data_IF_741067670144
#
_entry.id   IF_741067670144
#
_cell.length_a   1.000
_cell.length_b   1.000
_cell.length_c   1.000
_cell.angle_alpha   90.00
_cell.angle_beta   90.00
_cell.angle_gamma   90.00
#
_symmetry.space_group_name_H-M   'P 1'
#
loop_
_entity.id
_entity.type
_entity.pdbx_description
1 polymer ?
#
# COMPACT_ATOMS: atom_id res chain seq x y z
N UNK A 1 -3.65 -8.63 -7.16
CA UNK A 1 -2.67 -8.00 -6.36
C UNK A 1 -3.86 -7.04 -5.98
N UNK A 2 -4.05 -6.01 -6.32
CA UNK A 2 -4.69 -4.46 -6.28
C UNK A 2 -5.41 -4.46 -4.87
N UNK A 3 -6.67 -5.83 -4.81
CA UNK A 3 -7.56 -5.56 -3.98
C UNK A 3 -7.35 -6.33 -2.48
N UNK A 4 -6.18 -6.88 -2.40
CA UNK A 4 -5.71 -7.17 -1.07
C UNK A 4 -4.98 -6.24 -0.80
N UNK A 5 -4.39 -5.22 -1.43
CA UNK A 5 -4.26 -3.50 -0.77
C UNK A 5 -4.82 -2.84 -1.03
N UNK A 6 -6.32 -2.67 -1.07
CA UNK A 6 -7.66 -2.15 -0.35
C UNK A 6 -8.08 -0.35 -1.99
N UNK A 7 -7.20 -1.38 -3.02
CA UNK A 7 -7.51 -0.36 -4.18
C UNK A 7 -9.11 -0.12 -4.26
N UNK A 8 -9.26 0.85 -4.52
CA UNK A 8 -10.93 1.24 -4.44
C UNK A 8 -10.67 0.63 -5.95
N UNK A 9 -12.32 0.73 -6.06
CA UNK A 9 -13.24 0.43 -7.79
C UNK A 9 -12.18 0.93 -8.64
N UNK A 10 -12.12 2.48 -8.50
CA UNK A 10 -11.40 3.31 -9.42
C UNK A 10 -10.00 2.93 -9.70
N UNK A 11 -8.95 2.65 -8.34
CA UNK A 11 -7.37 2.36 -9.25
C UNK A 11 -7.62 0.98 -9.79
N UNK A 12 -8.56 0.31 -9.57
CA UNK A 12 -8.72 -1.21 -10.19
C UNK A 12 -8.90 -0.71 -11.33
N UNK A 13 -10.03 0.47 -12.25
CA UNK A 13 -9.90 0.52 -13.41
C UNK A 13 -8.84 1.33 -14.15
N UNK A 14 -7.89 1.97 -13.54
CA UNK A 14 -6.76 2.91 -13.84
C UNK A 14 -5.40 1.86 -14.27
N UNK A 15 -5.69 0.66 -13.21
CA UNK A 15 -4.52 -0.31 -13.45
C UNK A 15 -5.41 -1.52 -14.87
N UNK A 16 -6.51 -1.64 -15.25
CA UNK A 16 -6.88 -2.32 -16.03
C UNK A 16 -6.67 -1.04 -17.22
N UNK A 17 -7.10 0.17 -17.15
CA UNK A 17 -6.44 0.89 -18.23
C UNK A 17 -5.07 0.93 -18.72
N UNK A 18 -4.11 0.56 -17.97
CA UNK A 18 -2.40 0.75 -18.20
C UNK A 18 -2.46 -0.97 -18.75
N UNK A 19 -2.91 -1.52 -18.61
CA UNK A 19 -3.01 -2.67 -19.47
C UNK A 19 -3.84 -2.90 -20.49
N UNK A 20 -5.00 -2.24 -20.90
CA UNK A 20 -5.63 -2.19 -22.39
C UNK A 20 -5.02 -0.99 -22.92
N UNK A 21 -4.78 -1.27 -24.01
CA UNK A 21 -3.78 -0.16 -24.92
C UNK A 21 -5.00 0.82 -25.31
N UNK A 22 -4.75 2.45 -25.12
CA UNK A 22 -5.16 3.59 -25.75
C UNK A 22 -5.37 3.60 -27.03
N UNK A 23 -6.94 3.96 -27.94
CA UNK A 23 -6.63 3.96 -28.83
C UNK A 23 -6.63 5.28 -29.31
N UNK A 24 -5.27 5.81 -29.81
CA UNK A 24 -5.42 7.10 -30.67
C UNK A 24 -5.91 7.42 -31.90
N UNK A 25 -5.92 8.25 -32.17
CA UNK A 25 -7.04 8.50 -33.68
C UNK A 25 -8.40 8.01 -34.02
N UNK A 26 -9.39 7.97 -33.56
CA UNK A 26 -10.57 7.49 -33.35
C UNK A 26 -11.06 8.22 -34.79
N UNK A 27 -11.33 7.79 -35.68
CA UNK A 27 -12.23 8.68 -36.96
C UNK A 27 -13.65 8.78 -36.19
N UNK A 28 -14.17 10.19 -36.43
CA UNK A 28 -15.54 10.49 -36.01
C UNK A 28 -17.05 9.23 -36.06
N UNK A 29 -16.07 8.61 -37.70
CA UNK A 29 -17.40 7.24 -37.78
C UNK A 29 -17.57 5.94 -37.12
N UNK A 30 -16.04 6.07 -35.90
CA UNK A 30 -16.43 4.79 -34.48
C UNK A 30 -16.76 5.15 -33.55
N UNK A 31 -17.16 6.40 -33.37
CA UNK A 31 -17.78 7.29 -32.08
C UNK A 31 -19.46 7.31 -32.41
N UNK A 32 -19.60 7.23 -33.59
CA UNK A 32 -21.03 7.37 -33.97
C UNK A 32 -21.82 5.90 -33.37
N UNK A 33 -21.10 4.99 -34.35
CA UNK A 33 -21.36 3.26 -33.86
C UNK A 33 -21.48 2.87 -32.45
N UNK A 34 -20.34 3.49 -31.34
CA UNK A 34 -20.37 3.17 -30.13
C UNK A 34 -21.36 3.90 -29.33
N UNK A 35 -21.99 5.41 -29.94
CA UNK A 35 -23.07 5.64 -29.35
C UNK A 35 -24.65 5.12 -29.31
N UNK A 36 -24.23 4.36 -30.52
CA UNK A 36 -26.08 3.81 -30.88
C UNK A 36 -25.47 2.47 -29.69
N UNK A 37 -24.54 1.66 -30.05
CA UNK A 37 -24.32 0.74 -28.60
C UNK A 37 -24.90 0.88 -27.24
N UNK A 38 -24.61 2.32 -26.70
CA UNK A 38 -24.41 2.47 -25.67
C UNK A 38 -26.24 3.18 -25.09
N UNK A 39 -26.51 3.63 -25.88
CA UNK A 39 -27.95 3.94 -25.30
C UNK A 39 -28.76 3.11 -24.48
N UNK A 40 -28.62 1.88 -24.42
CA UNK A 40 -28.99 0.91 -23.29
C UNK A 40 -28.76 0.77 -22.11
N UNK A 41 -28.63 1.95 -21.30
CA UNK A 41 -27.93 1.21 -19.81
C UNK A 41 -28.72 2.30 -19.41
N UNK A 42 -29.72 2.07 -18.49
CA UNK A 42 -30.39 2.13 -17.50
C UNK A 42 -30.07 1.83 -16.08
N UNK A 43 -29.38 2.99 -16.01
CA UNK A 43 -28.10 2.80 -14.61
C UNK A 43 -29.37 2.51 -13.56
N UNK A 44 -29.29 0.70 -12.76
CA UNK A 44 -29.91 0.58 -11.90
C UNK A 44 -28.73 0.97 -10.69
N UNK A 45 -29.00 2.43 -9.72
CA UNK A 45 -28.85 2.50 -8.67
C UNK A 45 -29.71 2.25 -7.85
N UNK A 46 -29.62 1.69 -6.41
CA UNK A 46 -30.29 1.76 -5.45
C UNK A 46 -30.98 3.03 -5.06
N UNK A 47 -32.59 2.90 -5.09
CA UNK A 47 -32.99 4.30 -4.96
C UNK A 47 -32.35 4.88 -3.27
N UNK A 48 -32.08 6.24 -3.44
CA UNK A 48 -31.58 7.24 -2.44
C UNK A 48 -31.67 6.93 -1.27
N UNK A 49 -32.67 6.28 -0.50
CA UNK A 49 -33.26 6.05 0.97
C UNK A 49 -32.42 5.39 2.03
N UNK A 50 -31.11 4.77 1.52
CA UNK A 50 -30.49 3.62 1.78
C UNK A 50 -29.12 3.70 2.08
N UNK A 51 -28.38 4.82 2.00
CA UNK A 51 -26.93 4.97 2.05
C UNK A 51 -26.78 6.17 2.93
N UNK A 52 -25.40 6.47 3.79
CA UNK A 52 -25.35 7.03 4.18
C UNK A 52 -24.25 8.59 3.12
N UNK A 53 -25.28 9.63 3.35
CA UNK A 53 -24.71 10.84 2.58
C UNK A 53 -22.92 11.24 2.46
N UNK A 54 -21.89 10.36 2.63
CA UNK A 54 -20.52 10.33 2.11
C UNK A 54 -20.40 9.59 0.81
N UNK A 55 -21.30 8.50 0.39
CA UNK A 55 -21.86 7.74 -0.71
C UNK A 55 -22.61 9.17 -1.76
N UNK A 56 -23.15 9.45 -1.63
CA UNK A 56 -23.55 10.06 -2.59
C UNK A 56 -23.29 11.36 -3.02
N UNK A 57 -22.08 11.90 -2.06
CA UNK A 57 -21.24 12.74 -2.52
C UNK A 57 -19.99 11.97 -2.87
N UNK A 58 -19.43 10.82 -2.92
CA UNK A 58 -18.74 10.27 -3.82
C UNK A 58 -19.30 9.67 -5.30
N UNK A 59 -20.66 9.58 -5.20
CA UNK A 59 -21.35 8.99 -6.40
C UNK A 59 -21.59 10.17 -7.15
N UNK A 60 -22.03 11.22 -6.74
CA UNK A 60 -21.88 12.68 -6.96
C UNK A 60 -20.73 12.88 -7.87
N UNK A 61 -19.26 12.72 -7.07
CA UNK A 61 -18.52 13.49 -7.43
C UNK A 61 -17.78 11.92 -9.04
N UNK A 62 -17.86 10.97 -8.89
CA UNK A 62 -18.06 10.13 -9.51
C UNK A 62 -18.89 10.46 -10.90
N UNK A 63 -19.75 10.81 -10.92
CA UNK A 63 -20.99 11.32 -12.05
C UNK A 63 -20.58 12.44 -12.57
N UNK A 64 -19.88 12.84 -11.66
CA UNK A 64 -19.41 14.62 -12.17
C UNK A 64 -17.86 14.93 -12.92
N UNK A 65 -17.02 13.54 -12.46
CA UNK A 65 -15.81 13.47 -12.89
C UNK A 65 -15.79 11.81 -14.38
N UNK A 66 -17.09 11.24 -14.35
CA UNK A 66 -17.06 10.65 -15.68
C UNK A 66 -17.75 10.94 -16.68
N UNK A 67 -18.41 12.19 -16.29
CA UNK A 67 -19.11 13.62 -17.64
C UNK A 67 -17.55 13.08 -18.40
N UNK A 68 -17.75 12.78 -19.82
CA UNK A 68 -16.64 12.17 -20.60
C UNK A 68 -16.44 13.53 -21.45
N UNK A 69 -15.26 13.78 -21.05
CA UNK A 69 -14.40 14.94 -21.07
C UNK A 69 -13.60 14.31 -22.29
N UNK A 70 -13.55 13.35 -22.64
CA UNK A 70 -12.99 12.62 -23.33
C UNK A 70 -13.34 11.37 -24.15
N UNK A 71 -13.51 11.40 -25.31
CA UNK A 71 -13.85 10.15 -25.67
C UNK A 71 -12.58 8.94 -26.17
N UNK A 72 -11.75 8.74 -24.87
CA UNK A 72 -10.85 7.64 -25.09
C UNK A 72 -11.72 6.24 -24.87
N UNK A 73 -11.14 5.24 -25.93
CA UNK A 73 -11.71 4.29 -26.19
C UNK A 73 -10.35 3.13 -26.18
N UNK A 74 -10.50 1.84 -25.61
CA UNK A 74 -9.58 1.30 -25.00
C UNK A 74 -9.42 -0.40 -25.65
N UNK A 75 -9.33 -0.98 -26.10
CA UNK A 75 -8.40 -2.45 -27.04
C UNK A 75 -8.08 -2.91 -25.87
N UNK A 76 -9.17 -4.28 -25.34
CA UNK A 76 -8.49 -5.12 -24.28
C UNK A 76 -8.99 -6.76 -25.09
N UNK A 77 -7.94 -7.63 -25.12
CA UNK A 77 -7.94 -9.05 -25.45
C UNK A 77 -9.12 -9.43 -25.18
N UNK A 78 -9.61 -10.11 -26.00
CA UNK A 78 -10.70 -10.67 -26.03
C UNK A 78 -10.35 -12.46 -26.65
N UNK A 79 -11.68 -13.26 -26.62
CA UNK A 79 -11.46 -15.03 -26.76
C UNK A 79 -11.59 -14.78 -28.13
N UNK A 80 -11.79 -13.88 -29.24
CA UNK A 80 -11.89 -13.70 -30.83
C UNK A 80 -11.19 -12.78 -31.06
N UNK A 81 -10.42 -11.56 -30.82
CA UNK A 81 -9.72 -10.80 -31.08
C UNK A 81 -9.50 -9.66 -30.54
N UNK A 82 -9.54 -8.49 -30.36
CA UNK A 82 -9.71 -7.09 -29.76
C UNK A 82 -10.93 -6.69 -29.63
N UNK A 83 -11.55 -6.79 -28.53
CA UNK A 83 -12.88 -5.68 -28.16
C UNK A 83 -12.29 -4.63 -27.41
N UNK A 84 -13.27 -3.36 -28.26
CA UNK A 84 -13.29 -1.69 -27.81
C UNK A 84 -14.30 -1.32 -26.67
N UNK A 85 -13.15 -0.78 -25.83
CA UNK A 85 -13.75 -0.31 -24.42
C UNK A 85 -14.25 0.93 -24.06
N UNK A 86 -15.15 1.55 -23.69
CA UNK A 86 -15.31 2.80 -22.94
C UNK A 86 -14.36 2.60 -21.31
N UNK A 87 -14.57 3.45 -20.84
CA UNK A 87 -14.15 4.01 -19.28
C UNK A 87 -15.22 3.25 -18.21
N UNK A 88 -16.53 3.79 -18.90
CA UNK A 88 -17.81 2.85 -18.15
C UNK A 88 -17.54 1.22 -18.19
N UNK A 89 -17.27 0.70 -19.15
CA UNK A 89 -16.90 -0.47 -19.33
C UNK A 89 -15.65 -1.49 -18.43
N UNK A 90 -15.05 -0.76 -18.37
CA UNK A 90 -13.36 -0.83 -18.36
C UNK A 90 -13.66 -0.72 -16.27
N UNK A 91 -14.72 0.45 -15.62
CA UNK A 91 -15.23 0.36 -14.24
C UNK A 91 -16.33 -0.70 -13.57
N UNK A 92 -17.26 -1.52 -15.01
CA UNK A 92 -17.99 -2.06 -15.07
C UNK A 92 -17.18 -3.50 -14.71
N UNK A 93 -16.09 -4.30 -15.51
CA UNK A 93 -15.33 -4.95 -15.68
C UNK A 93 -14.32 -5.28 -13.96
N UNK A 94 -13.72 -3.83 -13.51
CA UNK A 94 -12.95 -3.50 -12.34
C UNK A 94 -14.11 -3.92 -10.96
N UNK A 95 -15.53 -3.53 -11.22
CA UNK A 95 -16.11 -4.21 -10.35
C UNK A 95 -16.61 -5.53 -10.09
N UNK A 96 -16.98 -6.15 -11.18
CA UNK A 96 -17.26 -7.59 -11.09
C UNK A 96 -16.03 -8.13 -10.88
N UNK A 97 -14.63 -7.76 -11.31
CA UNK A 97 -13.50 -8.69 -10.60
C UNK A 97 -13.49 -8.33 -9.01
N UNK A 98 -13.67 -7.31 -8.72
CA UNK A 98 -13.91 -6.78 -7.13
C UNK A 98 -14.81 -7.75 -6.89
N UNK A 99 -15.65 -8.25 -7.33
CA UNK A 99 -17.11 -8.77 -6.48
C UNK A 99 -16.33 -9.99 -6.33
N UNK A 100 -16.63 -10.98 -7.56
CA UNK A 100 -15.46 -11.88 -7.49
C UNK A 100 -15.34 -12.33 -6.93
N UNK A 101 -14.23 -11.86 -6.49
CA UNK A 101 -12.71 -12.38 -5.00
C UNK A 101 -13.58 -12.76 -4.12
N UNK A 102 -14.67 -12.18 -3.54
CA UNK A 102 -15.13 -12.57 -2.27
C UNK A 102 -16.35 -13.79 -2.31
N UNK A 103 -16.61 -14.13 -3.94
CA UNK A 103 -17.34 -15.24 -4.01
C UNK A 103 -16.75 -16.32 -3.92
N UNK A 104 -15.44 -16.51 -4.79
CA UNK A 104 -14.74 -17.42 -4.57
C UNK A 104 -13.73 -17.37 -3.27
N UNK A 105 -13.31 -16.45 -2.46
CA UNK A 105 -12.92 -16.36 -1.14
C UNK A 105 -14.09 -16.37 0.11
N UNK A 106 -14.65 -16.73 0.07
CA UNK A 106 -15.66 -16.35 1.34
C UNK A 106 -14.89 -16.10 2.81
N UNK A 107 -13.83 -16.85 2.92
CA UNK A 107 -12.97 -16.75 4.39
C UNK A 107 -12.44 -15.34 4.06
N UNK A 108 -11.70 -15.15 3.01
CA UNK A 108 -11.35 -13.63 2.86
C UNK A 108 -12.13 -12.37 3.34
N UNK A 109 -13.26 -12.53 2.89
CA UNK A 109 -14.54 -11.29 2.81
C UNK A 109 -14.78 -11.38 4.70
N UNK A 110 -14.61 -12.27 4.95
CA UNK A 110 -14.93 -12.49 6.89
C UNK A 110 -13.71 -11.97 7.50
N UNK A 111 -11.86 -11.85 7.39
CA UNK A 111 -11.29 -11.28 7.50
C UNK A 111 -11.29 -9.76 7.42
N UNK A 112 -11.37 -9.62 5.79
CA UNK A 112 -11.28 -8.04 5.59
C UNK A 112 -12.19 -7.57 5.92
N UNK A 113 -13.65 -7.63 6.42
CA UNK A 113 -14.73 -6.80 6.98
C UNK A 113 -14.43 -6.72 8.63
N UNK A 114 -13.59 -7.94 9.54
CA UNK A 114 -13.44 -7.75 10.01
C UNK A 114 -12.55 -6.84 10.58
N UNK A 115 -11.32 -6.58 10.21
CA UNK A 115 -10.35 -5.40 10.35
C UNK A 115 -10.75 -3.95 9.91
N UNK A 116 -11.54 -4.30 8.76
CA UNK A 116 -12.53 -2.77 8.41
C UNK A 116 -13.22 -2.14 9.82
N UNK A 117 -14.15 -3.04 9.96
CA UNK A 117 -15.39 -2.57 11.47
C UNK A 117 -14.42 -2.18 12.58
N UNK A 118 -13.28 -3.53 12.88
CA UNK A 118 -12.54 -2.49 13.89
C UNK A 118 -11.52 -0.98 13.27
N UNK A 119 -11.21 -0.72 12.42
CA UNK A 119 -10.91 0.29 12.27
C UNK A 119 -11.98 1.53 11.84
N UNK A 120 -13.46 1.12 11.87
CA UNK A 120 -13.88 2.46 11.63
C UNK A 120 -13.66 2.66 13.09
N UNK A 121 -14.34 1.53 14.09
CA UNK A 121 -14.74 1.61 15.62
C UNK A 121 -12.98 2.85 16.23
N UNK A 122 -12.27 1.91 15.75
CA UNK A 122 -10.75 2.90 16.33
C UNK A 122 -10.82 4.33 15.65
N UNK A 123 -11.33 4.50 14.36
CA UNK A 123 -11.51 5.84 13.82
C UNK A 123 -12.40 6.92 14.68
N UNK A 124 -13.50 5.84 15.34
CA UNK A 124 -15.04 6.71 15.84
C UNK A 124 -13.87 7.65 17.36
N UNK A 125 -13.34 6.51 17.57
CA UNK A 125 -12.74 6.64 19.43
C UNK A 125 -11.43 7.77 19.00
N UNK A 126 -11.15 7.85 17.99
CA UNK A 126 -9.91 8.90 17.66
C UNK A 126 -8.58 8.04 18.52
N UNK A 127 -8.23 6.46 18.29
CA UNK A 127 -7.51 6.32 19.05
C UNK A 127 -6.40 5.68 17.74
N UNK A 128 -5.33 5.39 18.17
CA UNK A 128 -4.31 5.20 16.78
C UNK A 128 -4.46 3.47 17.04
N UNK A 129 -4.30 2.88 15.54
CA UNK A 129 -4.63 1.60 15.70
C UNK A 129 -3.22 0.93 15.90
N UNK A 130 -2.82 0.10 16.87
CA UNK A 130 -1.67 -0.77 16.90
C UNK A 130 -1.61 -1.84 16.79
N UNK A 131 -0.15 -2.60 16.50
CA UNK A 131 -0.38 -4.39 16.54
C UNK A 131 1.04 -4.45 16.70
N UNK A 132 1.24 -5.74 17.54
CA UNK A 132 2.52 -6.12 17.10
C UNK A 132 2.90 -7.73 15.68
N UNK A 133 3.87 -7.45 15.38
CA UNK A 133 4.42 -8.66 14.36
C UNK A 133 4.79 -9.82 15.10
N UNK A 134 4.69 -10.80 14.55
CA UNK A 134 4.90 -11.88 15.38
C UNK A 134 6.62 -11.91 15.67
N UNK A 135 7.75 -11.20 15.28
CA UNK A 135 8.82 -11.00 15.70
C UNK A 135 9.10 -9.75 16.93
N UNK A 136 7.54 -9.44 17.28
CA UNK A 136 7.56 -8.77 18.30
C UNK A 136 7.75 -6.93 18.07
N UNK A 137 7.87 -6.49 16.15
CA UNK A 137 7.66 -5.19 16.12
C UNK A 137 6.29 -4.90 16.01
N UNK A 138 6.40 -3.44 16.95
CA UNK A 138 5.40 -2.61 17.50
C UNK A 138 4.95 -1.83 16.19
N UNK A 139 3.91 -2.24 14.97
CA UNK A 139 3.09 -0.82 14.09
C UNK A 139 2.35 -0.08 14.97
N UNK A 140 2.50 0.55 15.17
CA UNK A 140 1.25 2.03 15.08
C UNK A 140 0.92 2.75 13.48
N UNK A 141 -0.23 2.95 13.39
CA UNK A 141 -0.83 3.38 12.24
C UNK A 141 -1.26 4.69 12.38
N UNK A 142 -0.90 5.73 11.95
CA UNK A 142 -1.33 6.80 12.59
C UNK A 142 -1.84 7.84 11.04
N UNK A 143 -2.29 8.24 10.41
CA UNK A 143 -2.66 8.63 8.83
C UNK A 143 -3.65 10.09 9.27
N UNK A 144 -2.69 11.40 9.16
CA UNK A 144 -3.33 12.32 9.57
C UNK A 144 -3.69 13.35 8.38
N UNK A 145 -4.18 13.79 8.12
CA UNK A 145 -4.73 15.22 6.92
C UNK A 145 -3.66 15.94 6.72
N UNK A 146 -3.61 16.16 5.38
CA UNK A 146 -2.63 17.30 5.00
C UNK A 146 -3.12 18.17 3.99
N UNK A 147 -2.46 19.32 4.66
CA UNK A 147 -3.33 20.55 3.45
C UNK A 147 -1.51 20.59 3.06
N UNK A 148 -2.21 20.85 1.29
CA UNK A 148 -1.41 20.86 0.36
C UNK A 148 -1.33 22.93 -0.18
N UNK A 149 -0.48 22.95 0.31
CA UNK A 149 -0.44 24.49 -0.71
C UNK A 149 0.56 25.02 -1.53
N UNK A 150 0.13 25.19 -2.81
CA UNK A 150 0.81 25.69 -4.17
C UNK A 150 1.47 26.92 -4.11
N UNK A 151 2.63 27.28 -4.05
CA UNK A 151 2.95 28.20 -4.82
C UNK A 151 3.87 28.94 -5.63
N UNK A 152 3.88 29.77 -6.67
CA UNK A 152 4.81 29.82 -7.89
C UNK A 152 5.49 31.15 -7.27
N UNK A 153 6.97 30.87 -6.82
CA UNK A 153 7.66 31.94 -6.65
C UNK A 153 8.25 32.60 -7.87
N UNK A 154 8.44 33.31 -8.29
CA UNK A 154 9.14 34.08 -9.69
C UNK A 154 10.45 35.03 -8.81
N UNK A 155 11.65 34.55 -9.67
CA UNK A 155 12.81 34.95 -9.06
C UNK A 155 13.22 35.44 -10.72
N UNK A 156 14.02 36.50 -10.91
CA UNK A 156 14.76 36.85 -12.03
C UNK A 156 14.43 36.47 -13.15
N UNK A 157 12.94 36.97 -13.39
CA UNK A 157 12.17 35.90 -14.68
C UNK A 157 11.70 34.42 -14.72
N UNK A 158 12.51 33.90 -13.67
CA UNK A 158 12.38 32.11 -13.70
C UNK A 158 11.16 32.10 -13.01
N UNK A 159 9.90 31.31 -13.18
CA UNK A 159 9.14 31.05 -12.28
C UNK A 159 9.05 29.14 -11.82
N UNK A 160 9.40 28.96 -10.41
CA UNK A 160 9.13 27.68 -10.18
C UNK A 160 7.94 27.39 -9.33
N UNK A 161 7.19 26.96 -9.09
CA UNK A 161 6.25 26.04 -8.78
C UNK A 161 6.89 24.83 -7.57
N UNK A 162 6.77 25.50 -6.14
CA UNK A 162 6.75 24.59 -5.15
C UNK A 162 4.92 24.40 -3.92
N UNK A 163 5.27 23.06 -4.19
CA UNK A 163 4.57 22.36 -3.28
C UNK A 163 4.80 22.04 -1.68
N UNK A 164 4.17 22.84 -0.82
CA UNK A 164 4.11 22.53 -0.03
C UNK A 164 3.25 21.74 1.07
N UNK A 165 3.64 20.76 1.57
CA UNK A 165 2.53 20.07 2.46
C UNK A 165 2.44 19.89 3.82
N UNK A 166 1.84 20.71 5.10
CA UNK A 166 1.67 20.24 6.01
C UNK A 166 0.88 20.03 6.57
N UNK A 167 1.73 18.79 7.70
CA UNK A 167 0.15 17.99 8.27
C UNK A 167 -0.47 18.90 9.36
N UNK A 168 -2.17 18.14 8.91
CA UNK A 168 -3.04 18.84 10.09
C UNK A 168 -2.76 17.35 11.24
N UNK A 169 -3.37 18.05 12.70
CA UNK A 169 -3.55 17.00 13.62
C UNK A 169 -5.17 16.50 13.37
N UNK A 170 -5.74 16.14 12.06
CA UNK A 170 -6.99 15.83 12.21
C UNK A 170 -7.16 14.23 11.39
N UNK A 171 -7.42 13.38 11.65
CA UNK A 171 -7.22 12.03 11.16
C UNK A 171 -7.70 11.78 10.24
N UNK A 172 -7.10 11.63 8.96
CA UNK A 172 -7.85 11.20 7.28
C UNK A 172 -8.55 9.37 7.67
N UNK A 173 -9.78 9.98 8.06
CA UNK A 173 -10.73 8.49 8.30
C UNK A 173 -10.61 7.42 7.00
N UNK A 174 -10.63 8.26 5.81
CA UNK A 174 -10.25 7.56 4.60
C UNK A 174 -9.46 7.05 4.30
N UNK A 175 -7.96 7.36 4.78
CA UNK A 175 -7.12 6.66 4.63
C UNK A 175 -6.78 5.58 5.61
N UNK A 176 -7.33 6.14 6.80
CA UNK A 176 -6.61 5.14 8.19
C UNK A 176 -7.87 3.62 7.53
N UNK A 177 -8.90 3.47 7.26
CA UNK A 177 -9.62 2.32 6.52
C UNK A 177 -9.13 1.95 5.91
N UNK A 178 -8.68 2.70 4.81
CA UNK A 178 -8.44 2.07 3.42
C UNK A 178 -6.92 1.39 3.65
N UNK A 179 -6.00 1.58 4.77
CA UNK A 179 -4.67 1.34 4.55
C UNK A 179 -4.16 -0.18 5.89
N UNK A 180 -5.10 -0.44 6.46
CA UNK A 180 -5.46 -1.50 7.83
C UNK A 180 -5.17 -2.59 7.07
N UNK A 181 -5.39 -3.27 6.17
CA UNK A 181 -5.52 -4.61 5.28
C UNK A 181 -3.66 -4.81 4.74
N UNK A 182 -3.49 -3.66 3.98
CA UNK A 182 -2.35 -3.89 3.32
C UNK A 182 -1.08 -3.43 4.67
N UNK A 183 -0.87 -2.40 5.47
CA UNK A 183 -0.18 -2.76 6.87
C UNK A 183 -0.41 -3.64 7.07
N UNK A 184 -1.01 -4.32 7.80
CA UNK A 184 -1.00 -5.55 8.20
C UNK A 184 -0.51 -6.92 7.06
N UNK A 185 -0.79 -6.74 6.09
CA UNK A 185 0.04 -7.75 5.27
C UNK A 185 1.13 -7.51 4.80
N UNK A 186 1.59 -6.70 4.30
CA UNK A 186 2.81 -5.75 4.13
C UNK A 186 3.78 -5.84 5.47
N UNK A 187 3.42 -6.28 7.06
CA UNK A 187 4.38 -6.39 8.05
C UNK A 187 4.46 -8.24 8.22
N UNK A 188 3.40 -8.31 7.78
CA UNK A 188 3.66 -9.82 7.81
C UNK A 188 4.45 -10.54 6.65
N UNK A 189 4.58 -9.94 5.31
CA UNK A 189 5.65 -10.09 4.14
C UNK A 189 6.78 -9.76 5.04
N UNK A 190 7.27 -8.36 5.29
CA UNK A 190 8.57 -7.96 6.17
C UNK A 190 8.60 -9.08 7.36
N UNK A 191 8.01 -9.92 7.83
CA UNK A 191 8.18 -10.74 8.79
C UNK A 191 8.75 -11.74 8.72
N UNK A 192 8.14 -12.73 7.38
CA UNK A 192 8.55 -13.83 6.42
C UNK A 192 10.08 -13.42 6.20
N UNK A 193 9.78 -12.17 5.69
CA UNK A 193 11.29 -11.75 4.84
C UNK A 193 12.87 -12.08 5.62
N UNK A 194 12.67 -11.53 6.94
CA UNK A 194 13.37 -11.37 8.27
C UNK A 194 13.57 -13.18 8.79
N UNK A 195 12.47 -13.46 8.80
CA UNK A 195 12.94 -14.90 9.39
C UNK A 195 13.52 -15.77 8.00
N UNK A 196 13.23 -15.67 7.21
CA UNK A 196 14.15 -16.28 5.90
C UNK A 196 15.45 -16.49 6.22
N UNK A 197 16.14 -14.75 6.87
CA UNK A 197 17.09 -14.27 6.38
C UNK A 197 18.13 -14.97 8.09
N UNK A 198 17.58 -14.89 8.76
CA UNK A 198 17.76 -15.20 10.08
C UNK A 198 18.28 -16.74 10.27
N UNK A 199 16.81 -17.21 9.60
CA UNK A 199 16.95 -18.87 9.10
C UNK A 199 18.12 -19.49 8.60
N UNK A 200 18.72 -18.64 7.39
CA UNK A 200 19.77 -18.98 6.45
C UNK A 200 20.84 -18.11 7.10
N UNK A 201 21.14 -17.48 7.86
CA UNK A 201 22.11 -16.61 8.56
C UNK A 201 22.74 -17.77 10.05
N UNK A 202 21.39 -18.25 10.51
CA UNK A 202 21.77 -19.64 11.54
C UNK A 202 22.59 -20.85 10.69
N UNK A 203 21.90 -21.11 9.48
CA UNK A 203 22.71 -22.05 9.04
C UNK A 203 23.46 -22.12 8.24
N UNK A 204 24.32 -20.76 8.12
CA UNK A 204 25.82 -21.09 7.18
C UNK A 204 25.16 -20.56 5.76
N UNK A 205 23.62 -20.60 5.78
CA UNK A 205 23.13 -20.46 4.04
C UNK A 205 23.36 -18.68 3.55
N UNK A 206 24.26 -18.92 2.62
CA UNK A 206 24.48 -17.44 1.33
C UNK A 206 24.81 -18.06 0.00
N UNK A 207 24.88 -17.01 -0.92
CA UNK A 207 24.04 -15.63 -0.85
C UNK A 207 23.10 -15.95 -0.95
N UNK A 208 22.31 -15.04 -0.28
CA UNK A 208 21.31 -14.58 -0.42
C UNK A 208 20.34 -12.90 -0.60
N UNK A 209 20.15 -12.76 -1.82
CA UNK A 209 19.16 -11.43 -2.39
C UNK A 209 17.98 -11.59 -2.12
N UNK A 210 17.49 -10.01 -1.88
CA UNK A 210 15.50 -10.09 -2.05
C UNK A 210 15.10 -8.52 -2.13
N UNK A 211 14.17 -8.69 -2.84
CA UNK A 211 13.51 -7.70 -3.15
C UNK A 211 11.77 -7.46 -2.83
N UNK A 212 11.75 -7.31 -1.82
CA UNK A 212 9.87 -7.33 -1.17
C UNK A 212 9.58 -8.94 -0.66
N UNK A 213 8.43 -9.69 -1.58
CA UNK A 213 8.18 -11.07 -1.87
C UNK A 213 9.16 -11.54 -2.43
N UNK A 214 10.03 -11.23 -3.26
CA UNK A 214 11.07 -12.15 -4.01
C UNK A 214 12.20 -12.39 -3.60
N UNK A 215 12.62 -13.43 -3.83
CA UNK A 215 14.07 -14.26 -3.35
C UNK A 215 14.89 -14.66 -4.50
N UNK A 216 16.32 -14.71 -4.02
CA UNK A 216 17.21 -15.58 -4.76
C UNK A 216 18.42 -15.59 -4.22
N UNK A 217 18.75 -16.51 -4.66
CA UNK A 217 20.37 -17.17 -4.63
C UNK A 217 20.92 -17.84 -5.88
N UNK A 218 22.47 -18.31 -5.65
CA UNK A 218 22.86 -19.31 -6.44
C UNK A 218 21.97 -20.18 -7.25
N UNK A 219 22.15 -20.52 -8.41
CA UNK A 219 21.17 -21.75 -9.25
C UNK A 219 21.22 -22.84 -8.66
N UNK A 220 22.83 -23.73 -7.93
CA UNK A 220 22.52 -24.70 -7.36
C UNK A 220 21.82 -25.00 -6.17
N UNK A 221 21.38 -23.65 -5.28
CA UNK A 221 20.91 -23.78 -3.92
C UNK A 221 19.60 -23.97 -3.97
N UNK A 222 19.14 -23.09 -5.61
CA UNK A 222 17.31 -22.68 -5.71
C UNK A 222 16.26 -23.05 -4.56
N UNK A 223 16.47 -25.07 -4.90
CA UNK A 223 16.04 -25.76 -4.43
C UNK A 223 15.61 -25.94 -3.08
N UNK A 224 16.74 -25.47 -1.86
CA UNK A 224 16.94 -25.60 -0.74
C UNK A 224 16.55 -24.16 -0.28
N UNK A 225 16.83 -22.41 -1.02
CA UNK A 225 15.98 -22.01 -0.42
C UNK A 225 14.68 -21.51 -0.72
N UNK A 226 14.34 -22.61 -1.41
CA UNK A 226 12.64 -22.26 -2.27
C UNK A 226 11.85 -23.31 -0.68
N UNK A 227 12.28 -24.19 -0.18
CA UNK A 227 11.77 -24.85 0.70
C UNK A 227 11.85 -23.87 2.18
N UNK A 228 13.26 -23.58 2.59
CA UNK A 228 13.28 -22.40 3.24
C UNK A 228 12.31 -21.50 3.56
N UNK A 229 12.00 -20.88 2.63
CA UNK A 229 11.15 -19.56 1.95
C UNK A 229 9.48 -20.44 2.57
N UNK A 230 8.63 -21.22 2.19
CA UNK A 230 8.05 -22.03 2.47
C UNK A 230 8.00 -22.71 3.95
N UNK A 231 8.83 -23.33 4.30
CA UNK A 231 9.40 -23.87 5.81
C UNK A 231 8.79 -22.53 6.77
N UNK A 232 9.27 -21.38 6.57
CA UNK A 232 9.45 -20.13 7.40
C UNK A 232 7.85 -19.32 6.86
N UNK A 233 7.34 -19.27 6.28
CA UNK A 233 5.69 -18.87 5.62
C UNK A 233 4.97 -19.80 6.75
N UNK A 234 5.13 -21.27 6.97
CA UNK A 234 4.31 -22.19 7.55
C UNK A 234 4.14 -22.15 8.77
N UNK A 235 5.57 -22.00 9.17
CA UNK A 235 5.92 -21.64 10.89
C UNK A 235 5.28 -20.21 11.12
N UNK A 236 5.37 -19.22 10.56
CA UNK A 236 4.81 -17.59 10.44
C UNK A 236 3.34 -18.29 10.94
N UNK A 237 2.34 -18.37 9.99
CA UNK A 237 1.38 -18.99 10.47
C UNK A 237 0.55 -19.97 11.47
N UNK A 238 1.38 -20.75 11.64
CA UNK A 238 1.21 -22.12 13.09
C UNK A 238 1.53 -21.35 14.09
N UNK A 239 2.40 -21.03 14.17
CA UNK A 239 3.07 -20.51 15.66
C UNK A 239 2.32 -19.60 16.73
N UNK A 240 1.76 -18.69 15.53
CA UNK A 240 1.40 -17.42 16.16
C UNK A 240 -0.60 -17.64 16.00
N UNK A 241 -1.31 -16.56 17.14
CA UNK A 241 -2.27 -16.59 17.19
C UNK A 241 -2.92 -14.92 17.22
N UNK A 242 -2.28 -14.59 15.80
CA UNK A 242 -2.31 -13.44 15.29
C UNK A 242 -3.48 -12.49 15.33
N UNK A 243 -4.80 -13.16 14.91
CA UNK A 243 -5.66 -12.44 15.24
C UNK A 243 -6.40 -12.39 16.27
N UNK A 244 -6.55 -12.95 17.53
CA UNK A 244 -6.69 -13.31 18.88
C UNK A 244 -5.29 -12.20 19.53
N UNK A 245 -4.49 -12.08 19.56
CA UNK A 245 -3.77 -11.28 20.02
C UNK A 245 -4.01 -9.36 19.80
N UNK A 246 -4.20 -9.77 18.25
CA UNK A 246 -4.75 -7.95 17.43
C UNK A 246 -6.15 -7.39 18.52
N UNK A 247 -6.89 -8.56 18.28
CA UNK A 247 -8.30 -8.32 19.28
C UNK A 247 -8.19 -7.36 20.47
N UNK A 248 -7.36 -8.71 21.35
CA UNK A 248 -7.05 -8.35 22.73
C UNK A 248 -6.45 -7.02 22.50
N UNK A 249 -4.93 -7.05 22.22
CA UNK A 249 -4.60 -5.69 22.41
C UNK A 249 -5.59 -4.55 21.72
N UNK A 250 -6.17 -5.22 21.02
CA UNK A 250 -7.49 -3.20 19.99
C UNK A 250 -8.08 -3.22 21.54
N UNK A 251 -9.20 -4.34 22.30
CA UNK A 251 -9.97 -4.23 22.96
C UNK A 251 -9.25 -3.58 24.25
N UNK A 252 -7.72 -3.87 24.72
CA UNK A 252 -7.01 -3.20 25.71
C UNK A 252 -6.70 -1.86 25.53
N UNK A 253 -6.17 -1.30 24.27
CA UNK A 253 -6.35 0.15 23.86
C UNK A 253 -7.73 1.05 23.97
N UNK A 254 -8.95 0.08 23.28
CA UNK A 254 -9.87 0.95 23.74
C UNK A 254 -9.97 1.02 25.72
N UNK A 255 -9.94 0.53 26.60
CA UNK A 255 -9.86 0.53 27.69
C UNK A 255 -8.73 1.04 28.24
N UNK A 256 -7.58 1.24 27.54
CA UNK A 256 -6.76 2.35 28.16
C UNK A 256 -6.62 3.84 27.62
N UNK A 257 -8.03 4.15 26.76
CA UNK A 257 -8.23 5.57 26.74
C UNK A 257 -9.84 5.26 27.63
N UNK A 258 -10.00 5.14 28.57
CA UNK A 258 -11.29 5.59 29.59
C UNK A 258 -12.75 4.85 28.56
N UNK A 259 -12.43 4.09 27.20
CA UNK A 259 -13.84 3.85 27.09
C UNK A 259 -14.47 2.54 27.76
N UNK A 260 -15.47 2.87 28.37
CA UNK A 260 -16.50 1.24 28.62
C UNK A 260 -17.06 0.59 27.68
N UNK A 261 -16.64 -0.82 27.88
CA UNK A 261 -17.59 -2.15 27.10
C UNK A 261 -18.49 -2.70 27.66
N UNK A 262 -18.82 -2.34 27.26
CA UNK A 262 -20.49 -3.51 27.88
C UNK A 262 -20.81 -4.32 27.11
N UNK A 263 -21.26 -5.43 27.73
CA UNK A 263 -22.15 -6.84 27.44
C UNK A 263 -23.50 -6.60 27.28
N UNK A 264 -23.92 -6.71 25.93
CA UNK A 264 -25.37 -6.70 25.81
C UNK A 264 -25.93 -8.19 25.15
N UNK A 265 -27.04 -8.81 25.80
CA UNK A 265 -27.29 -10.19 25.28
C UNK A 265 -26.63 -10.97 25.68
N UNK A 266 -25.39 -11.22 26.74
CA UNK A 266 -24.98 -12.00 26.71
C UNK A 266 -23.80 -12.26 25.87
N UNK A 267 -23.53 -11.87 24.92
CA UNK A 267 -22.51 -12.53 23.98
C UNK A 267 -22.06 -11.06 22.88
N UNK A 268 -22.90 -10.24 22.57
CA UNK A 268 -22.49 -9.35 21.93
C UNK A 268 -21.46 -7.63 22.72
N UNK A 269 -20.76 -7.29 22.62
CA UNK A 269 -19.33 -6.78 23.46
C UNK A 269 -19.78 -5.40 22.77
N UNK A 270 -20.22 -4.27 23.05
CA UNK A 270 -20.39 -2.92 22.77
C UNK A 270 -19.17 -2.27 23.60
N UNK A 271 -18.74 -0.94 22.84
CA UNK A 271 -18.40 0.67 23.24
C UNK A 271 -19.21 1.72 23.57
N UNK A 272 -19.15 2.17 24.65
CA UNK A 272 -20.24 2.96 25.06
C UNK A 272 -18.86 4.43 24.72
N UNK A 273 -19.97 5.23 24.10
CA UNK A 273 -19.46 6.74 23.63
C UNK A 273 -20.52 7.30 24.86
N UNK A 274 -19.88 8.30 25.61
CA UNK A 274 -20.99 9.36 25.90
C UNK A 274 -20.77 10.68 25.42
N UNK A 275 -21.64 11.26 24.50
CA UNK A 275 -21.28 12.50 23.86
C UNK A 275 -22.02 13.45 24.65
N UNK A 276 -21.19 14.15 25.26
CA UNK A 276 -21.91 15.62 25.95
C UNK A 276 -22.97 16.56 25.10
N UNK A 277 -22.99 16.75 24.00
CA UNK A 277 -24.04 17.33 23.21
C UNK A 277 -24.83 16.87 23.19
N UNK A 278 -25.44 15.72 23.40
CA UNK A 278 -27.09 15.59 23.69
C UNK A 278 -26.78 13.97 24.54
N UNK A 279 -28.03 13.82 25.66
CA UNK A 279 -27.92 12.63 26.18
C UNK A 279 -28.51 11.44 25.65
N UNK A 280 -27.77 10.93 24.37
CA UNK A 280 -27.24 10.20 23.36
C UNK A 280 -26.12 9.20 23.69
N UNK A 281 -26.57 8.67 24.49
CA UNK A 281 -25.44 7.13 24.36
C UNK A 281 -25.56 6.75 23.17
N UNK A 282 -24.39 6.54 22.46
CA UNK A 282 -23.83 5.89 21.46
C UNK A 282 -22.68 4.41 21.64
N UNK A 283 -23.50 3.44 20.86
CA UNK A 283 -23.37 1.94 20.94
C UNK A 283 -22.39 1.46 19.84
N UNK A 284 -20.82 1.16 19.88
CA UNK A 284 -20.37 0.67 18.77
C UNK A 284 -20.00 -0.83 19.11
N UNK A 285 -20.66 -1.44 18.05
CA UNK A 285 -20.50 -3.15 18.23
C UNK A 285 -19.30 -3.33 17.98
N UNK A 286 -18.52 -4.26 18.48
CA UNK A 286 -17.18 -4.74 18.45
C UNK A 286 -17.14 -6.07 17.75
N UNK A 287 -16.75 -6.03 16.62
CA UNK A 287 -16.57 -7.50 15.50
C UNK A 287 -16.23 -8.65 16.33
N UNK A 288 -16.70 -10.03 15.99
CA UNK A 288 -16.43 -11.30 16.50
C UNK A 288 -15.27 -11.42 15.72
N UNK A 289 -13.96 -12.63 16.36
CA UNK A 289 -12.64 -13.12 15.65
C UNK A 289 -13.55 -13.71 14.49
N UNK A 290 -13.30 -13.74 13.21
CA UNK A 290 -13.11 -14.41 12.16
C UNK A 290 -12.51 -16.31 12.10
N UNK A 291 -13.66 -16.95 11.84
CA UNK A 291 -13.29 -18.21 12.22
C UNK A 291 -12.08 -18.88 11.03
N UNK A 292 -11.26 -19.52 11.34
CA UNK A 292 -9.97 -20.09 10.61
C UNK A 292 -10.53 -21.54 9.56
N UNK A 293 -10.17 -21.15 8.19
CA UNK A 293 -10.68 -22.31 7.50
C UNK A 293 -10.46 -23.44 8.41
N UNK A 294 -10.02 -24.29 7.33
CA UNK A 294 -9.53 -25.97 7.29
C UNK A 294 -8.22 -26.35 6.78
N UNK A 295 -8.08 -25.52 6.35
CA UNK A 295 -6.57 -25.60 5.29
C UNK A 295 -5.14 -25.79 6.01
N UNK A 296 -5.00 -27.02 5.92
CA UNK A 296 -3.57 -27.92 6.30
C UNK A 296 -2.56 -27.03 5.56
N UNK A 297 -1.49 -26.85 6.38
CA UNK A 297 -0.26 -25.24 5.78
C UNK A 297 1.06 -26.13 5.30
N UNK A 298 0.93 -28.05 5.66
CA UNK A 298 1.64 -29.15 4.97
C UNK A 298 1.75 -28.88 3.72
N UNK A 299 0.73 -28.52 3.27
CA UNK A 299 0.27 -28.23 1.85
C UNK A 299 1.12 -27.30 1.07
N UNK A 300 1.26 -26.61 1.71
CA UNK A 300 1.70 -25.47 1.15
C UNK A 300 3.44 -25.78 0.91
N UNK A 301 4.03 -26.35 1.87
CA UNK A 301 5.23 -26.79 1.91
C UNK A 301 5.65 -27.97 0.30
N UNK A 302 4.75 -29.00 0.33
CA UNK A 302 4.48 -29.75 -0.80
C UNK A 302 3.85 -29.15 -2.27
N UNK A 303 3.54 -27.49 -2.05
CA UNK A 303 3.32 -27.30 -3.25
C UNK A 303 4.51 -26.77 -4.39
N UNK A 304 4.61 -27.48 -5.45
CA UNK A 304 5.86 -27.07 -6.48
C UNK A 304 5.32 -25.53 -6.90
N UNK A 305 4.26 -25.03 -7.11
CA UNK A 305 3.88 -23.55 -7.79
C UNK A 305 4.09 -22.21 -6.57
N UNK A 306 3.81 -22.68 -4.99
CA UNK A 306 4.09 -22.01 -4.13
C UNK A 306 5.98 -21.10 -4.14
N UNK A 307 5.62 -19.79 -3.93
CA UNK A 307 6.86 -19.29 -4.04
C UNK A 307 7.56 -19.04 -5.29
N UNK A 308 7.00 -20.12 -6.60
CA UNK A 308 8.05 -20.70 -7.62
C UNK A 308 8.22 -19.13 -8.69
N UNK A 309 7.26 -18.26 -8.84
CA UNK A 309 7.32 -17.04 -9.66
C UNK A 309 8.14 -15.82 -8.62
N UNK A 310 8.13 -15.96 -7.27
CA UNK A 310 9.24 -14.92 -6.90
C UNK A 310 10.27 -15.68 -6.30
N UNK A 311 11.16 -16.50 -6.90
CA UNK A 311 12.07 -16.84 -6.71
C UNK A 311 13.12 -16.42 -8.66
N UNK A 312 14.04 -15.66 -8.20
CA UNK A 312 15.02 -15.43 -8.74
C UNK A 312 16.56 -15.85 -8.87
N UNK A 313 16.50 -16.47 -9.76
CA UNK A 313 18.18 -16.32 -10.05
C UNK A 313 19.15 -16.02 -10.15
N UNK A 314 20.17 -16.08 -9.29
CA UNK A 314 21.23 -14.73 -8.97
C UNK A 314 22.51 -15.20 -9.93
N UNK A 315 22.81 -14.83 -11.17
CA UNK A 315 23.91 -15.01 -11.73
C UNK A 315 25.05 -14.20 -10.79
N UNK A 316 26.03 -14.75 -10.43
CA UNK A 316 27.15 -13.88 -9.95
C UNK A 316 28.58 -13.81 -11.00
N UNK A 317 28.93 -13.08 -11.34
CA UNK A 317 30.04 -13.64 -12.36
C UNK A 317 31.36 -13.51 -11.98
N UNK A 318 31.67 -14.87 -12.71
CA UNK A 318 33.09 -15.35 -12.20
C UNK A 318 34.13 -13.85 -11.68
N UNK A 319 34.89 -14.55 -10.58
CA UNK A 319 35.21 -13.48 -9.92
C UNK A 319 37.14 -13.85 -11.08
N UNK A 320 37.44 -12.65 -11.66
CA UNK A 320 38.04 -11.90 -12.26
C UNK A 320 39.17 -10.92 -11.60
N UNK A 321 40.23 -11.55 -11.51
CA UNK A 321 41.13 -11.10 -10.67
C UNK A 321 41.10 -9.72 -10.14
N UNK A 322 40.58 -8.77 -9.61
CA UNK A 322 40.22 -7.74 -9.30
C UNK A 322 41.03 -7.76 -7.59
N UNK A 323 42.12 -6.54 -7.96
CA UNK A 323 43.00 -6.17 -6.80
C UNK A 323 42.18 -5.86 -5.66
N UNK A 324 42.94 -6.40 -4.38
CA UNK A 324 42.22 -6.65 -2.93
C UNK A 324 41.78 -4.65 -2.85
N UNK A 325 41.04 -4.88 -1.75
CA UNK A 325 40.70 -3.13 -1.52
C UNK A 325 41.69 -2.79 -0.54
N UNK A 326 41.96 -1.60 -1.28
CA UNK A 326 43.02 -0.46 -0.50
C UNK A 326 42.44 -0.05 0.82
N UNK A 327 43.40 -0.54 2.03
CA UNK A 327 43.33 -0.19 3.49
C UNK A 327 42.49 1.13 4.11
N UNK A 328 41.53 1.09 4.53
CA UNK A 328 40.57 2.13 5.06
C UNK A 328 41.39 3.55 5.19
N UNK A 329 42.84 3.69 5.50
CA UNK A 329 43.63 4.48 5.97
C UNK A 329 44.13 5.16 4.73
N UNK A 330 44.18 4.94 3.82
CA UNK A 330 44.54 5.68 2.37
C UNK A 330 43.29 6.12 1.87
N UNK A 331 42.03 5.61 2.24
CA UNK A 331 40.78 6.76 1.51
C UNK A 331 40.46 7.94 2.71
N UNK A 332 40.98 7.75 3.80
CA UNK A 332 40.74 9.00 4.55
C UNK A 332 41.79 9.94 4.35
N UNK A 333 42.95 10.22 4.08
CA UNK A 333 44.21 10.73 3.54
C UNK A 333 43.72 11.40 2.46
N UNK A 334 43.01 10.54 1.42
CA UNK A 334 42.81 11.36 0.37
C UNK A 334 41.69 11.94 0.33
N UNK A 335 40.57 11.81 0.78
CA UNK A 335 39.36 12.52 1.24
C UNK A 335 40.05 13.66 2.14
N UNK A 336 40.77 13.43 2.65
CA UNK A 336 41.52 14.88 3.85
C UNK A 336 42.20 16.36 2.49
N UNK A 337 43.10 15.38 2.17
CA UNK A 337 43.60 16.24 0.93
C UNK A 337 42.94 16.98 -0.25
N UNK A 338 41.58 16.23 -0.41
CA UNK A 338 40.59 16.80 -1.23
C UNK A 338 39.47 18.15 -0.66
N UNK A 339 39.20 18.00 0.60
CA UNK A 339 38.38 18.53 1.44
C UNK A 339 39.50 19.90 1.48
N UNK A 340 40.80 19.78 1.89
CA UNK A 340 41.50 20.72 2.37
C UNK A 340 41.64 21.83 0.59
N UNK A 341 41.77 21.18 -0.50
CA UNK A 341 42.13 21.45 -1.57
C UNK A 341 40.71 22.21 -2.18
N UNK A 342 39.89 21.70 -1.24
CA UNK A 342 38.37 22.51 -1.78
C UNK A 342 38.28 24.09 -0.70
N UNK A 343 38.44 23.74 0.21
CA UNK A 343 39.03 25.26 1.58
C UNK A 343 39.81 25.96 0.32
N UNK A 344 40.79 25.65 0.10
CA UNK A 344 42.12 26.62 -0.78
C UNK A 344 41.09 27.22 -1.65
N UNK A 345 40.55 26.59 -2.41
CA UNK A 345 39.97 27.15 -3.64
C UNK A 345 38.86 27.90 -3.75
N UNK A 346 37.77 27.64 -2.26
CA UNK A 346 36.48 29.04 -1.95
C UNK A 346 37.80 29.90 -1.23
N UNK A 347 38.69 29.82 -0.33
CA UNK A 347 39.70 31.47 -0.07
C UNK A 347 40.16 32.03 -0.85
N UNK A 348 40.72 31.28 -2.06
CA UNK A 348 41.51 32.23 -3.32
C UNK A 348 40.10 32.91 -4.06
N UNK A 349 38.57 32.34 -4.07
CA UNK A 349 37.50 33.08 -4.96
C UNK A 349 37.04 34.02 -4.28
N UNK A 350 37.07 33.75 -2.43
CA UNK A 350 36.99 34.91 -1.66
C UNK A 350 37.85 35.86 -1.94
N UNK A 351 39.34 36.10 -1.99
CA UNK A 351 40.12 36.61 -1.84
C UNK A 351 39.76 37.66 -3.31
N UNK A 352 39.49 36.96 -4.42
CA UNK A 352 39.31 37.58 -5.81
C UNK A 352 38.32 38.53 -5.66
N UNK A 353 36.85 37.83 -4.89
CA UNK A 353 35.85 38.62 -4.44
C UNK A 353 35.98 40.33 -3.96
N UNK A 354 37.19 40.35 -2.83
CA UNK A 354 36.92 41.11 -2.05
C UNK A 354 38.28 42.28 -2.63
N UNK A 355 39.48 42.06 -3.90
CA UNK A 355 39.83 43.03 -4.52
C UNK A 355 39.01 43.25 -5.24
N UNK A 356 38.40 42.52 -5.93
CA UNK A 356 37.07 43.21 -6.58
C UNK A 356 36.14 44.12 -6.43
N UNK A 357 35.91 43.77 -4.99
CA UNK A 357 34.59 44.89 -4.53
C UNK A 357 35.89 46.07 -3.96
N UNK A 358 37.16 46.39 -3.89
CA UNK A 358 38.02 47.08 -3.82
C UNK A 358 38.50 48.15 -4.94
N UNK A 359 38.42 47.28 -6.11
CA UNK A 359 38.58 48.10 -7.30
C UNK A 359 37.07 48.65 -7.75
N UNK A 360 35.87 48.64 -6.90
CA UNK A 360 34.73 49.46 -7.59
C UNK A 360 34.64 50.60 -6.48
N UNK A 361 35.63 50.54 -5.49
CA UNK A 361 35.79 52.22 -4.72
C UNK A 361 36.72 53.06 -4.35
N UNK A 362 37.79 52.40 -5.78
CA UNK A 362 38.86 53.65 -6.21
C UNK A 362 38.62 54.01 -7.42
#
# INVERSE_FOLDING_TARGET
MTKIYNATIFGFSQQLKAIFKEVTGLSENLTSNLKEAGTECLIYLPKEDTIDKPVVDLANEIRKNLKPKNNNAYYAPGKNGRVLLTMVDIYKIAKLINDQIFVVYPSLNSIYTYFLEISKIMIQLNIPLSWFTPNGLKITQKYNKSKTTKLAIRLFGISKKLVMKEKLDTVDKLKQAQAIIPNIIHSFDATHLLNVIDSAEKKGFGPIITVHDCFGTLPNKMGSLQYDVKKEFVLLYTQQNFLEDFHNRTIQSIKDNNFEIIKKNGIAKYVVLHTELMDNTKYLKIPELPKLGKLDLENIINSTYSYYFHLCVVHFPSASTRAAPVPPKQKQKQKQKQKQKQKQKQKQKQKQKQSQCLLLYA
#
